data_IF_395930071011
#
_entry.id   IF_395930071011
#
_cell.length_a   1.000
_cell.length_b   1.000
_cell.length_c   1.000
_cell.angle_alpha   90.00
_cell.angle_beta   90.00
_cell.angle_gamma   90.00
#
_symmetry.space_group_name_H-M   'P 1'
#
loop_
_entity.id
_entity.type
_entity.pdbx_description
1 polymer ?
#
# COMPACT_ATOMS: atom_id res chain seq x y z
N UNK A 1 54.61 -78.20 40.53
CA UNK A 1 54.38 -77.00 40.80
C UNK A 1 54.43 -76.18 39.76
N UNK A 2 53.59 -75.22 39.42
CA UNK A 2 53.71 -74.93 37.35
C UNK A 2 53.45 -73.25 38.26
N UNK A 3 54.48 -73.12 37.53
CA UNK A 3 54.86 -71.30 37.53
C UNK A 3 54.31 -70.66 36.29
N UNK A 4 53.21 -70.30 36.70
CA UNK A 4 52.30 -68.99 35.69
C UNK A 4 53.49 -68.14 35.40
N UNK A 5 53.77 -67.77 34.45
CA UNK A 5 54.74 -66.82 33.12
C UNK A 5 54.29 -65.50 34.10
N UNK A 6 54.84 -65.00 34.72
CA UNK A 6 54.67 -63.48 35.06
C UNK A 6 54.17 -62.35 33.69
N UNK A 7 54.79 -62.68 32.33
CA UNK A 7 54.46 -62.22 31.15
C UNK A 7 53.09 -62.49 30.36
N UNK A 8 52.51 -63.59 31.02
CA UNK A 8 51.29 -63.79 30.39
C UNK A 8 50.56 -63.35 31.17
N UNK A 9 50.71 -62.76 32.38
CA UNK A 9 49.58 -62.31 33.41
C UNK A 9 49.66 -60.59 32.71
N UNK A 10 50.85 -59.95 32.58
CA UNK A 10 51.28 -58.25 32.19
C UNK A 10 50.26 -58.72 31.27
N UNK A 11 50.14 -59.57 30.20
CA UNK A 11 49.89 -59.28 28.94
C UNK A 11 47.93 -59.23 28.93
N UNK A 12 47.56 -60.01 29.99
CA UNK A 12 45.89 -59.76 29.93
C UNK A 12 45.62 -58.57 30.87
N UNK A 13 46.34 -58.13 31.80
CA UNK A 13 45.92 -57.04 32.44
C UNK A 13 46.47 -55.63 31.73
N UNK A 14 46.90 -55.82 30.61
CA UNK A 14 46.68 -54.43 29.87
C UNK A 14 45.88 -54.70 29.10
N UNK A 15 45.54 -55.53 28.53
CA UNK A 15 44.51 -56.03 26.98
C UNK A 15 43.35 -55.54 27.87
N UNK A 16 43.10 -55.88 29.00
CA UNK A 16 41.58 -55.63 30.06
C UNK A 16 41.61 -54.30 30.39
N UNK A 17 43.19 -53.57 30.37
CA UNK A 17 42.74 -51.96 30.91
C UNK A 17 42.47 -51.32 29.65
N UNK A 18 42.91 -51.62 28.33
CA UNK A 18 42.73 -51.21 26.96
C UNK A 18 41.21 -51.40 26.85
N UNK A 19 40.96 -52.28 26.88
CA UNK A 19 39.47 -52.30 27.04
C UNK A 19 38.29 -52.19 27.66
N UNK A 20 38.39 -52.07 28.90
CA UNK A 20 37.98 -51.00 29.88
C UNK A 20 38.00 -49.37 29.62
N UNK A 21 39.40 -48.75 28.82
CA UNK A 21 39.08 -47.58 28.23
C UNK A 21 38.45 -47.23 27.33
N UNK A 22 37.83 -47.94 26.55
CA UNK A 22 37.26 -48.06 25.41
C UNK A 22 34.82 -48.07 25.57
N UNK A 23 35.20 -48.54 27.06
CA UNK A 23 33.44 -48.63 27.38
C UNK A 23 33.78 -47.26 27.92
N UNK A 24 34.49 -46.59 27.95
CA UNK A 24 34.32 -45.15 29.17
C UNK A 24 34.12 -43.88 28.02
N UNK A 25 34.52 -44.41 26.92
CA UNK A 25 34.26 -42.87 26.05
C UNK A 25 32.91 -42.52 26.04
N UNK A 26 32.85 -41.08 26.33
CA UNK A 26 31.76 -40.82 26.39
C UNK A 26 31.35 -40.56 24.90
N UNK A 27 29.94 -41.05 24.53
CA UNK A 27 29.68 -40.87 23.42
C UNK A 27 29.53 -39.34 23.15
N UNK A 28 30.08 -38.83 22.50
CA UNK A 28 30.06 -37.53 21.76
C UNK A 28 28.76 -37.46 20.68
N UNK A 29 27.91 -36.84 21.03
CA UNK A 29 26.70 -36.63 20.49
C UNK A 29 26.51 -35.41 19.56
N UNK A 30 26.92 -35.94 18.53
CA UNK A 30 27.12 -34.91 17.31
C UNK A 30 25.78 -33.84 17.35
N UNK A 31 25.65 -32.65 18.20
CA UNK A 31 24.70 -32.04 18.11
C UNK A 31 24.61 -31.14 16.53
N UNK A 32 23.88 -31.24 15.52
CA UNK A 32 24.12 -30.51 14.23
C UNK A 32 23.33 -29.60 14.88
N UNK A 33 23.35 -28.18 14.77
CA UNK A 33 22.77 -26.86 15.40
C UNK A 33 22.91 -26.43 13.59
N UNK A 34 21.88 -25.75 13.08
CA UNK A 34 21.99 -24.56 12.58
C UNK A 34 21.19 -23.39 12.98
N UNK A 35 21.44 -22.28 12.21
CA UNK A 35 21.42 -21.43 13.10
C UNK A 35 20.40 -20.46 11.46
N UNK A 36 18.64 -20.22 11.94
CA UNK A 36 18.36 -19.42 10.56
C UNK A 36 17.97 -17.95 11.06
N UNK A 37 18.07 -17.27 10.57
CA UNK A 37 17.87 -15.55 10.24
C UNK A 37 16.51 -15.70 10.31
N UNK A 38 15.33 -14.81 11.02
CA UNK A 38 14.33 -14.63 10.70
C UNK A 38 14.61 -12.76 10.35
N UNK A 39 13.62 -12.23 9.29
CA UNK A 39 13.88 -10.86 8.86
C UNK A 39 12.21 -9.96 8.45
N UNK A 40 11.97 -9.04 9.36
CA UNK A 40 10.77 -8.21 9.18
C UNK A 40 11.12 -6.43 8.65
N UNK A 41 11.08 -6.30 7.31
CA UNK A 41 10.76 -4.88 6.91
C UNK A 41 9.23 -4.13 7.56
N UNK A 42 9.65 -3.42 8.53
CA UNK A 42 8.19 -2.43 8.36
C UNK A 42 8.21 -0.98 7.72
N UNK A 43 6.81 -1.31 7.22
CA UNK A 43 6.28 -0.29 6.32
C UNK A 43 6.98 1.33 6.57
N UNK A 44 6.80 2.24 5.88
CA UNK A 44 6.52 3.82 6.38
C UNK A 44 5.07 3.52 6.54
N UNK A 45 4.76 4.65 7.21
CA UNK A 45 3.17 5.25 7.57
C UNK A 45 2.38 5.53 6.11
N UNK A 46 1.36 4.73 6.11
CA UNK A 46 0.56 5.63 4.94
C UNK A 46 -0.06 7.06 5.32
N UNK A 47 -0.29 7.84 4.50
CA UNK A 47 -1.03 9.17 4.90
C UNK A 47 -1.85 9.17 3.30
N UNK A 48 -2.61 10.16 3.57
CA UNK A 48 -3.45 10.78 2.52
C UNK A 48 -4.25 12.13 3.10
N UNK A 49 -3.79 13.21 1.93
CA UNK A 49 -4.09 14.48 1.89
C UNK A 49 -4.90 14.64 0.75
N UNK A 50 -6.36 15.50 0.68
CA UNK A 50 -6.81 16.24 -0.52
C UNK A 50 -6.68 17.51 -0.48
N UNK A 51 -5.47 17.24 -1.53
CA UNK A 51 -4.56 18.56 -2.20
C UNK A 51 -5.20 19.29 -2.59
N UNK A 52 -6.11 19.16 -3.30
CA UNK A 52 -7.51 20.06 -4.62
C UNK A 52 -8.31 19.36 -4.23
N UNK A 53 -9.66 20.15 -3.56
CA UNK A 53 -11.19 19.99 -4.38
C UNK A 53 -12.01 19.58 -5.54
N UNK A 54 -12.20 18.97 -6.17
CA UNK A 54 -12.83 18.81 -7.35
C UNK A 54 -13.84 20.14 -7.39
N UNK A 55 -13.46 20.89 -8.62
CA UNK A 55 -14.37 22.11 -8.46
C UNK A 55 -15.13 21.92 -9.51
N UNK A 56 -16.45 22.52 -9.64
CA UNK A 56 -17.22 22.28 -10.99
C UNK A 56 -17.01 23.94 -11.47
N UNK A 57 -16.66 24.90 -10.38
CA UNK A 57 -16.92 26.70 -11.34
C UNK A 57 -18.50 26.39 -10.86
N UNK A 58 -18.76 27.68 -12.28
CA UNK A 58 -19.79 28.11 -12.36
C UNK A 58 -20.84 27.05 -13.51
N UNK A 59 -22.46 26.84 -13.00
CA UNK A 59 -22.46 26.09 -13.17
C UNK A 59 -24.13 26.51 -13.54
N UNK A 60 -24.97 26.51 -14.75
CA UNK A 60 -26.21 27.22 -15.22
C UNK A 60 -27.17 25.79 -15.18
N UNK A 61 -28.29 26.15 -14.97
CA UNK A 61 -29.58 25.41 -14.14
C UNK A 61 -29.76 24.74 -15.75
N UNK A 62 -30.07 23.59 -15.50
CA UNK A 62 -30.54 22.60 -16.46
C UNK A 62 -29.23 22.22 -17.63
N UNK A 63 -28.42 22.35 -17.27
CA UNK A 63 -27.18 22.24 -18.10
C UNK A 63 -26.16 21.62 -17.80
N UNK A 64 -25.43 20.04 -17.98
CA UNK A 64 -24.99 19.30 -17.10
C UNK A 64 -23.43 19.91 -17.38
N UNK A 65 -22.66 19.96 -16.58
CA UNK A 65 -21.28 19.84 -16.19
C UNK A 65 -20.47 19.01 -15.98
N UNK A 66 -19.14 18.55 -17.16
CA UNK A 66 -18.54 17.93 -16.91
C UNK A 66 -17.15 18.26 -16.29
N UNK A 67 -16.32 17.46 -15.32
CA UNK A 67 -14.80 18.19 -15.06
C UNK A 67 -14.09 16.86 -15.24
N UNK A 68 -13.05 17.10 -16.28
CA UNK A 68 -11.99 16.05 -16.24
C UNK A 68 -10.87 15.82 -15.48
N UNK A 69 -10.83 14.41 -14.88
CA UNK A 69 -9.58 14.73 -14.19
C UNK A 69 -8.41 15.05 -14.53
N UNK A 70 -8.02 15.24 -15.79
CA UNK A 70 -6.41 15.42 -16.60
C UNK A 70 -6.71 16.84 -16.04
N UNK A 71 -7.59 17.50 -15.72
CA UNK A 71 -7.58 19.41 -15.55
C UNK A 71 -6.73 19.62 -14.19
N UNK A 72 -5.29 20.12 -14.34
CA UNK A 72 -4.73 20.66 -13.41
C UNK A 72 -5.53 21.70 -12.20
N UNK A 73 -6.05 22.54 -13.14
CA UNK A 73 -7.23 23.68 -11.98
C UNK A 73 -8.48 23.30 -11.32
N UNK A 74 -8.96 22.44 -11.67
CA UNK A 74 -10.25 22.13 -11.34
C UNK A 74 -10.84 20.77 -10.90
N UNK A 75 -9.99 19.51 -11.39
CA UNK A 75 -9.94 18.54 -10.94
C UNK A 75 -9.48 18.21 -9.15
N UNK A 76 -10.14 17.07 -8.70
CA UNK A 76 -9.89 16.60 -7.39
C UNK A 76 -8.63 15.91 -7.49
N UNK A 77 -7.64 16.20 -6.68
CA UNK A 77 -6.30 16.10 -6.36
C UNK A 77 -6.26 15.00 -5.08
N UNK A 78 -5.57 14.25 -4.96
CA UNK A 78 -5.60 13.55 -3.38
C UNK A 78 -4.12 12.72 -3.46
N UNK A 79 -3.13 13.46 -2.54
CA UNK A 79 -1.88 13.17 -2.47
C UNK A 79 -1.69 11.76 -1.59
N UNK A 80 -0.89 10.86 -1.60
CA UNK A 80 -0.61 9.97 -0.93
C UNK A 80 0.36 9.79 -0.59
N UNK A 81 1.18 9.31 0.52
CA UNK A 81 2.61 9.03 0.52
C UNK A 81 2.82 8.02 1.90
N UNK A 82 4.01 7.44 1.84
CA UNK A 82 4.40 6.23 2.28
C UNK A 82 5.69 5.28 1.68
N UNK A 83 5.96 4.02 1.88
CA UNK A 83 6.89 3.40 1.41
C UNK A 83 6.89 3.44 0.14
N UNK A 84 8.28 3.85 -0.23
CA UNK A 84 8.56 3.77 -1.96
C UNK A 84 8.30 2.40 -2.58
N UNK A 85 7.60 2.11 -3.68
CA UNK A 85 7.10 1.07 -3.91
C UNK A 85 6.48 0.44 -4.12
N UNK A 86 5.72 0.23 -2.74
CA UNK A 86 4.99 -0.32 -1.95
C UNK A 86 3.41 -0.25 -2.89
N UNK A 87 2.66 -1.85 -2.96
CA UNK A 87 1.61 -1.85 -3.51
C UNK A 87 0.44 -1.33 -2.71
N UNK A 88 -0.49 -0.62 -3.04
CA UNK A 88 -1.59 -0.29 -2.14
C UNK A 88 -3.01 -0.90 -2.80
N UNK A 89 -4.29 -0.58 -2.61
CA UNK A 89 -5.53 -0.72 -2.99
C UNK A 89 -5.99 0.92 -2.37
N UNK A 90 -6.55 1.20 -3.38
CA UNK A 90 -7.21 2.79 -2.90
C UNK A 90 -9.00 2.67 -4.03
N UNK A 91 -9.76 3.08 -2.67
CA UNK A 91 -11.14 3.46 -2.87
C UNK A 91 -11.67 4.24 -2.59
N UNK A 92 -12.59 5.17 -3.15
CA UNK A 92 -13.43 5.99 -3.21
C UNK A 92 -14.62 5.94 -3.02
N UNK A 93 -15.05 6.26 -1.54
CA UNK A 93 -16.35 6.70 -0.91
C UNK A 93 -16.95 8.11 -1.76
N UNK A 94 -18.31 7.94 -2.80
CA UNK A 94 -18.37 8.80 -4.08
C UNK A 94 -19.84 9.42 -3.56
N UNK A 95 -19.91 10.67 -3.39
CA UNK A 95 -21.50 10.92 -3.38
C UNK A 95 -22.16 11.21 -4.03
N UNK A 96 -23.28 10.71 -4.20
CA UNK A 96 -24.11 10.69 -5.31
C UNK A 96 -25.32 11.92 -6.00
N UNK A 97 -24.82 13.25 -4.70
CA UNK A 97 -25.87 14.34 -4.64
C UNK A 97 -24.38 14.92 -3.76
N UNK A 98 -24.41 16.58 -4.27
CA UNK A 98 -24.16 17.98 -3.98
C UNK A 98 -24.79 18.59 -3.25
N UNK A 99 -25.21 18.94 -2.32
CA UNK A 99 -25.90 19.85 -1.33
C UNK A 99 -26.03 20.97 -1.62
N UNK A 100 -27.06 21.72 -1.59
CA UNK A 100 -26.91 22.91 -1.39
C UNK A 100 -26.38 23.53 0.56
N UNK A 101 -25.75 24.15 0.43
CA UNK A 101 -25.56 24.60 2.03
C UNK A 101 -26.61 25.11 2.86
N UNK A 102 -27.79 25.50 2.15
CA UNK A 102 -28.95 25.57 3.34
C UNK A 102 -29.85 23.79 3.49
N UNK A 103 -29.00 22.86 2.71
CA UNK A 103 -29.85 21.82 3.00
C UNK A 103 -30.98 21.52 2.07
N UNK A 104 -31.58 22.58 1.42
CA UNK A 104 -33.23 22.62 1.08
C UNK A 104 -33.07 21.77 -0.16
N UNK A 105 -31.79 21.83 -1.13
CA UNK A 105 -31.88 21.62 -2.57
C UNK A 105 -30.25 20.40 -2.89
N UNK A 106 -30.25 19.73 -3.80
CA UNK A 106 -29.68 18.61 -4.20
C UNK A 106 -29.41 18.71 -5.63
N UNK A 107 -28.11 18.45 -5.77
CA UNK A 107 -28.28 18.93 -7.35
C UNK A 107 -27.18 16.94 -7.89
N UNK A 108 -27.42 16.37 -8.41
CA UNK A 108 -26.98 15.14 -8.69
C UNK A 108 -25.76 15.06 -9.57
N UNK A 109 -24.53 14.61 -8.78
CA UNK A 109 -22.83 14.55 -9.14
C UNK A 109 -23.21 13.03 -9.85
N UNK A 110 -22.74 12.41 -10.69
CA UNK A 110 -21.90 11.47 -10.96
C UNK A 110 -20.60 11.42 -11.51
N UNK A 111 -20.38 9.45 -11.35
CA UNK A 111 -18.47 9.17 -11.61
C UNK A 111 -19.17 8.55 -12.36
N UNK A 112 -17.68 8.31 -13.81
CA UNK A 112 -18.07 7.21 -14.45
C UNK A 112 -16.52 6.03 -14.28
N UNK A 113 -16.37 5.15 -14.83
CA UNK A 113 -15.94 4.16 -14.63
C UNK A 113 -14.15 4.81 -14.77
N UNK A 114 -14.38 6.19 -16.03
CA UNK A 114 -12.77 6.29 -16.64
C UNK A 114 -12.69 7.76 -15.86
N UNK A 115 -13.33 8.75 -14.66
CA UNK A 115 -13.30 9.64 -14.22
C UNK A 115 -11.58 9.39 -13.02
N UNK A 116 -11.58 8.71 -13.38
CA UNK A 116 -10.25 8.72 -12.40
C UNK A 116 -8.42 8.70 -12.96
N UNK A 117 -7.25 9.24 -12.49
CA UNK A 117 -5.86 9.04 -12.79
C UNK A 117 -5.21 8.87 -11.87
N UNK A 118 -4.30 7.67 -11.77
CA UNK A 118 -3.55 7.52 -10.69
C UNK A 118 -1.79 7.92 -11.42
N UNK A 119 -1.43 9.13 -10.87
CA UNK A 119 -0.01 9.02 -11.67
C UNK A 119 1.15 8.72 -10.28
N UNK A 120 2.37 8.25 -10.77
CA UNK A 120 3.21 7.18 -9.66
C UNK A 120 4.15 9.10 -9.62
N UNK A 121 4.59 9.44 -8.35
CA UNK A 121 5.97 10.73 -8.59
C UNK A 121 6.91 9.99 -8.22
N UNK A 122 7.84 10.01 -9.00
CA UNK A 122 9.39 9.84 -8.72
C UNK A 122 9.79 10.90 -7.74
N UNK A 123 9.62 11.74 -7.19
CA UNK A 123 9.98 13.42 -6.31
C UNK A 123 8.52 13.13 -5.34
N UNK A 124 9.26 13.84 -4.61
CA UNK A 124 8.12 14.76 -3.44
C UNK A 124 7.17 15.18 -4.63
N UNK A 125 5.98 15.31 -3.75
CA UNK A 125 4.70 15.94 -4.43
C UNK A 125 5.20 17.29 -4.45
N UNK A 126 4.57 18.00 -5.78
CA UNK A 126 4.49 19.14 -6.18
C UNK A 126 3.85 20.09 -5.32
N UNK A 127 4.60 21.43 -5.13
CA UNK A 127 3.69 22.34 -4.16
C UNK A 127 2.84 23.27 -4.25
N UNK A 128 2.55 22.76 -5.70
CA UNK A 128 1.26 23.59 -6.88
C UNK A 128 0.82 21.73 -7.51
N UNK A 129 -0.57 21.81 -7.47
CA UNK A 129 -1.11 20.69 -8.59
C UNK A 129 -0.85 20.48 -9.91
N UNK A 130 -0.26 19.46 -10.41
CA UNK A 130 -0.14 19.51 -12.06
C UNK A 130 -1.18 19.11 -12.43
N UNK A 131 -1.04 18.87 -13.57
CA UNK A 131 -1.63 17.88 -14.91
C UNK A 131 -1.12 16.37 -14.21
N UNK A 132 -1.69 15.07 -14.82
CA UNK A 132 -1.11 13.75 -13.99
C UNK A 132 0.34 13.78 -15.21
N UNK A 133 1.11 13.22 -14.31
CA UNK A 133 2.20 13.25 -15.34
C UNK A 133 3.30 11.92 -16.13
N UNK A 134 3.97 11.61 -16.81
CA UNK A 134 4.18 10.95 -17.20
C UNK A 134 4.38 9.40 -16.98
N UNK A 135 3.70 8.99 -17.63
CA UNK A 135 3.25 7.48 -17.20
C UNK A 135 2.04 7.36 -16.12
N UNK A 136 1.05 8.01 -16.29
CA UNK A 136 -0.06 7.94 -15.35
C UNK A 136 -0.78 7.01 -16.05
N UNK A 137 -1.93 6.63 -14.87
CA UNK A 137 -2.76 5.36 -15.49
C UNK A 137 -3.96 6.04 -15.50
N UNK A 138 -4.57 6.39 -16.86
CA UNK A 138 -5.50 7.41 -17.10
C UNK A 138 -6.82 6.31 -17.46
N UNK A 139 -8.10 7.08 -17.08
CA UNK A 139 -9.24 6.59 -17.11
C UNK A 139 -9.63 5.19 -16.18
N UNK A 140 -9.50 5.43 -14.99
CA UNK A 140 -9.19 4.17 -13.86
C UNK A 140 -10.38 4.43 -13.49
N UNK A 141 -11.00 3.52 -12.97
CA UNK A 141 -11.98 3.66 -12.21
C UNK A 141 -12.12 4.04 -10.33
N UNK A 142 -12.77 5.04 -10.22
CA UNK A 142 -11.96 5.66 -8.94
C UNK A 142 -13.30 4.91 -7.96
N UNK A 143 -13.68 3.74 -8.23
CA UNK A 143 -14.47 3.25 -6.76
C UNK A 143 -13.82 2.22 -6.31
N UNK A 144 -12.41 1.74 -7.82
CA UNK A 144 -11.54 0.52 -7.48
C UNK A 144 -10.44 0.42 -8.22
N UNK A 145 -9.58 1.29 -7.95
CA UNK A 145 -8.57 1.68 -8.35
C UNK A 145 -7.35 0.59 -7.72
N UNK A 146 -7.28 -0.48 -8.83
CA UNK A 146 -6.42 -1.39 -8.66
C UNK A 146 -5.37 -1.51 -9.34
N UNK A 147 -3.99 -2.29 -9.04
CA UNK A 147 -2.16 -2.48 -9.52
C UNK A 147 -2.15 -0.82 -9.40
N UNK A 148 -2.06 -0.09 -8.48
CA UNK A 148 -1.64 1.16 -8.00
C UNK A 148 -0.05 0.74 -6.91
N UNK A 149 0.81 1.58 -7.17
CA UNK A 149 2.10 1.59 -6.48
C UNK A 149 2.59 2.83 -6.28
N UNK A 150 2.87 3.00 -4.69
CA UNK A 150 3.64 4.36 -4.89
C UNK A 150 5.24 4.54 -5.14
N UNK A 151 4.68 5.66 -5.80
CA UNK A 151 6.12 6.17 -6.62
C UNK A 151 7.46 6.07 -5.67
N UNK A 152 8.95 5.89 -6.24
CA UNK A 152 10.04 5.71 -6.10
C UNK A 152 10.52 6.75 -5.20
N UNK A 153 9.93 7.90 -5.38
CA UNK A 153 10.19 8.72 -4.62
C UNK A 153 8.84 8.95 -2.99
N UNK A 154 8.75 8.08 -3.17
CA UNK A 154 7.00 7.78 -1.88
C UNK A 154 5.83 8.77 -1.92
N UNK A 155 5.74 8.95 -3.18
CA UNK A 155 4.54 9.92 -3.54
C UNK A 155 3.94 9.18 -4.58
N UNK A 156 2.87 9.69 -4.53
CA UNK A 156 1.46 9.25 -5.47
C UNK A 156 0.26 10.26 -5.60
N UNK A 157 -0.49 10.57 -6.54
CA UNK A 157 -1.44 11.20 -6.70
C UNK A 157 -2.30 10.59 -7.55
N UNK A 158 -3.81 10.64 -7.52
CA UNK A 158 -4.95 10.88 -7.65
C UNK A 158 -5.67 12.01 -7.89
N UNK A 159 -6.10 12.00 -9.40
CA UNK A 159 -6.86 13.03 -10.23
C UNK A 159 -8.52 12.43 -10.34
N UNK A 160 -9.13 12.99 -9.82
CA UNK A 160 -10.56 12.86 -9.41
C UNK A 160 -11.05 13.88 -10.48
N UNK A 161 -11.73 13.67 -11.82
CA UNK A 161 -12.93 13.86 -12.40
C UNK A 161 -14.84 13.68 -11.89
N UNK A 162 -15.57 13.94 -12.97
CA UNK A 162 -16.56 14.00 -12.65
C UNK A 162 -18.16 15.02 -13.20
N UNK A 163 -19.16 14.69 -13.00
CA UNK A 163 -20.25 14.91 -14.12
C UNK A 163 -21.48 15.77 -13.17
N UNK A 164 -21.29 16.80 -12.91
CA UNK A 164 -22.49 17.59 -12.41
C UNK A 164 -24.34 17.90 -13.36
N UNK A 165 -25.31 17.64 -12.68
CA UNK A 165 -26.47 17.83 -13.23
C UNK A 165 -27.33 18.49 -12.54
N UNK A 166 -27.54 19.79 -12.82
CA UNK A 166 -28.20 20.58 -12.45
C UNK A 166 -29.95 20.36 -13.38
N UNK A 167 -31.35 20.64 -12.22
CA UNK A 167 -32.27 20.50 -12.51
C UNK A 167 -32.21 22.13 -13.70
N UNK A 168 -33.74 22.11 -13.95
CA UNK A 168 -33.82 23.39 -14.62
C UNK A 168 -34.53 24.15 -13.61
N UNK A 169 -34.57 23.89 -12.62
CA UNK A 169 -35.35 24.75 -11.53
C UNK A 169 -34.60 24.99 -10.40
N UNK A 170 -32.67 24.38 -10.85
CA UNK A 170 -32.26 24.06 -9.65
C UNK A 170 -31.34 25.70 -8.93
N UNK A 171 -32.02 25.68 -7.83
CA UNK A 171 -31.85 26.91 -6.23
C UNK A 171 -30.05 27.13 -6.90
N UNK A 172 -29.97 28.44 -6.79
CA UNK A 172 -28.81 29.62 -7.14
C UNK A 172 -28.26 29.56 -5.55
N UNK A 173 -26.97 29.11 -5.83
CA UNK A 173 -26.21 29.04 -4.53
C UNK A 173 -25.08 27.89 -4.15
N UNK A 174 -24.04 27.90 -3.06
CA UNK A 174 -23.01 27.19 -3.10
C UNK A 174 -23.41 25.89 -3.05
N UNK A 175 -22.61 24.74 -3.82
CA UNK A 175 -23.28 23.13 -3.09
C UNK A 175 -22.08 22.59 -3.22
N UNK A 176 -21.80 21.44 -2.52
CA UNK A 176 -21.29 20.56 -1.98
C UNK A 176 -21.41 19.01 -1.76
N UNK A 177 -20.16 18.46 -1.50
CA UNK A 177 -20.77 16.88 -0.78
C UNK A 177 -18.81 16.27 -0.42
N UNK A 178 -18.79 15.57 0.67
CA UNK A 178 -17.47 15.56 0.95
C UNK A 178 -17.43 14.15 -0.12
N UNK A 179 -16.01 14.02 -0.52
CA UNK A 179 -15.54 12.47 -1.05
C UNK A 179 -14.44 12.18 -0.27
N UNK A 180 -14.49 10.64 0.06
CA UNK A 180 -13.56 10.20 1.40
C UNK A 180 -12.83 9.30 0.29
N UNK A 181 -11.56 9.04 0.65
CA UNK A 181 -10.40 8.27 0.01
C UNK A 181 -9.67 7.56 0.97
N UNK A 182 -10.02 6.26 0.90
CA UNK A 182 -9.55 5.02 1.70
C UNK A 182 -7.90 4.59 0.66
N UNK A 183 -7.39 4.00 1.75
CA UNK A 183 -6.20 3.47 1.20
C UNK A 183 -5.57 2.62 2.22
N UNK A 184 -5.07 1.64 1.38
CA UNK A 184 -4.38 0.91 2.49
C UNK A 184 -3.03 0.15 1.47
N UNK A 185 -2.20 -0.47 2.17
CA UNK A 185 -1.10 -1.14 2.01
C UNK A 185 -1.59 -2.36 1.69
N UNK A 186 -1.40 -2.73 -0.07
CA UNK A 186 -1.35 -4.71 -0.02
C UNK A 186 -0.30 -5.52 -0.09
N UNK A 187 -0.68 -6.21 1.42
CA UNK A 187 0.87 -7.22 1.73
C UNK A 187 0.91 -8.04 -0.12
N UNK A 188 2.54 -7.66 -0.25
CA UNK A 188 3.17 -8.62 -1.22
C UNK A 188 2.64 -10.15 -0.96
#
# INVERSE_FOLDING_TARGET
>A
MRTFSTRKVNALLVTALVALAMITAPAVRAQDATTGSATATVLAVLAVTATQALDFGNVYQGVAKTQDETSDALSGIFTITGAASANIACYFQLPEYIALATGVDRMPITFSSTDATFSILDAAAPSTPSAPGAGATLNTNPRNLTGTAIGVGGVSQIFLGGKVIPSVNQAAGAYSADIVLTVSYTGS
#
